data_IF_209804889919
#
_entry.id   IF_209804889919
#
_cell.length_a   1.000
_cell.length_b   1.000
_cell.length_c   1.000
_cell.angle_alpha   90.00
_cell.angle_beta   90.00
_cell.angle_gamma   90.00
#
_symmetry.space_group_name_H-M   'P 1'
#
loop_
_entity.id
_entity.type
_entity.pdbx_description
1 polymer ?
#
# COMPACT_ATOMS: atom_id res chain seq x y z
N UNK A 1 -0.03 25.79 -42.12
CA UNK A 1 -0.61 25.72 -40.67
C UNK A 1 -0.72 24.45 -40.62
N UNK A 2 -0.50 23.95 -39.46
CA UNK A 2 -0.43 22.07 -39.31
C UNK A 2 -1.16 22.05 -38.26
N UNK A 3 -2.41 20.75 -38.83
CA UNK A 3 -3.55 20.91 -37.64
C UNK A 3 -2.74 19.42 -36.75
N UNK A 4 -2.66 19.75 -35.59
CA UNK A 4 -2.34 18.72 -34.56
C UNK A 4 -4.13 17.73 -34.46
N UNK A 5 -4.50 16.45 -34.37
CA UNK A 5 -5.49 15.96 -34.29
C UNK A 5 -5.17 15.34 -32.40
N UNK A 6 -5.26 16.55 -31.68
CA UNK A 6 -5.28 15.93 -30.28
C UNK A 6 -6.00 14.71 -29.51
N UNK A 7 -6.27 13.35 -30.50
CA UNK A 7 -6.84 12.27 -29.67
C UNK A 7 -7.31 12.80 -28.49
N UNK A 8 -8.06 13.64 -27.55
CA UNK A 8 -7.73 13.06 -26.58
C UNK A 8 -8.34 11.88 -25.90
N UNK A 9 -7.07 11.07 -25.74
CA UNK A 9 -7.40 9.93 -24.90
C UNK A 9 -7.94 9.90 -23.73
N UNK A 10 -9.36 9.31 -23.60
CA UNK A 10 -10.45 9.37 -22.22
C UNK A 10 -9.64 8.47 -21.37
N UNK A 11 -9.18 9.64 -20.39
CA UNK A 11 -8.41 9.12 -18.98
C UNK A 11 -9.32 8.11 -18.19
N UNK A 12 -10.52 8.01 -18.47
CA UNK A 12 -11.91 7.16 -18.18
C UNK A 12 -11.39 5.32 -18.09
N UNK A 13 -10.32 4.98 -19.21
CA UNK A 13 -10.29 3.64 -19.27
C UNK A 13 -9.08 3.22 -18.86
N UNK A 14 -8.33 4.07 -18.05
CA UNK A 14 -7.21 3.27 -17.15
C UNK A 14 -7.33 2.64 -15.89
N UNK A 15 -7.45 1.67 -16.17
CA UNK A 15 -7.56 0.72 -14.80
C UNK A 15 -6.58 1.08 -13.98
N UNK A 16 -6.42 1.18 -12.76
CA UNK A 16 -5.46 1.18 -11.84
C UNK A 16 -4.66 0.25 -11.96
N UNK A 17 -3.54 -0.13 -11.92
CA UNK A 17 -2.85 -0.93 -12.39
C UNK A 17 -2.55 -1.09 -11.02
N UNK A 18 -2.39 -2.56 -9.73
CA UNK A 18 -1.92 -2.36 -8.40
C UNK A 18 -2.74 -1.35 -7.26
N UNK A 19 -4.29 -1.22 -7.43
CA UNK A 19 -5.13 -0.89 -6.54
C UNK A 19 -4.58 -1.50 -5.14
N UNK A 20 -4.32 -0.79 -4.26
CA UNK A 20 -4.12 -1.40 -3.01
C UNK A 20 -5.16 -1.86 -2.92
N UNK A 21 -5.14 -3.28 -1.57
CA UNK A 21 -6.40 -4.24 -0.86
C UNK A 21 -6.31 -3.69 0.46
N UNK A 22 -7.40 -3.36 1.12
CA UNK A 22 -7.52 -3.04 2.46
C UNK A 22 -6.87 -4.66 3.21
N UNK A 23 -6.45 -4.00 4.21
CA UNK A 23 -5.41 -5.54 5.22
C UNK A 23 -5.53 -5.73 6.62
N UNK A 24 -6.08 -6.05 7.04
CA UNK A 24 -5.87 -6.64 8.39
C UNK A 24 -4.43 -6.64 9.45
N UNK A 25 -4.51 -5.77 10.01
CA UNK A 25 -2.94 -6.06 10.68
C UNK A 25 -2.64 -5.89 12.13
N UNK A 26 -2.35 -6.66 13.24
CA UNK A 26 -2.46 -6.03 14.17
C UNK A 26 -0.78 -5.82 14.38
N UNK A 27 -0.81 -4.69 15.14
CA UNK A 27 0.35 -4.15 15.63
C UNK A 27 0.85 -4.71 16.87
N UNK A 28 1.88 -4.73 17.34
CA UNK A 28 2.78 -4.94 18.50
C UNK A 28 3.77 -3.81 18.87
N UNK A 29 3.63 -2.67 19.67
CA UNK A 29 4.59 -1.49 20.18
C UNK A 29 5.12 -0.52 18.65
N UNK A 30 3.73 -0.81 17.86
CA UNK A 30 3.36 0.23 16.66
C UNK A 30 3.86 -0.51 15.23
N UNK A 31 4.63 -1.51 15.65
CA UNK A 31 4.85 -2.52 14.20
C UNK A 31 4.18 -3.54 14.07
N UNK A 32 4.10 -4.04 12.30
CA UNK A 32 3.62 -4.92 12.31
C UNK A 32 4.09 -6.20 13.03
N UNK A 33 2.82 -6.73 13.42
CA UNK A 33 3.43 -8.62 14.11
C UNK A 33 2.57 -9.79 13.58
N UNK A 34 1.13 -9.43 13.08
CA UNK A 34 0.43 -10.30 12.42
C UNK A 34 -0.69 -9.60 11.23
N UNK A 35 -0.37 -10.51 10.18
CA UNK A 35 -1.22 -10.15 8.79
C UNK A 35 -2.38 -11.12 9.42
N UNK A 36 -3.47 -10.75 8.76
CA UNK A 36 -4.67 -11.39 8.92
C UNK A 36 -5.33 -11.61 7.33
N UNK A 37 -5.49 -12.68 6.75
CA UNK A 37 -5.61 -12.90 5.46
C UNK A 37 -7.22 -14.01 5.46
N UNK A 38 -8.28 -13.66 5.89
CA UNK A 38 -9.64 -14.27 5.87
C UNK A 38 -9.54 -15.16 7.66
N UNK A 39 -9.74 -15.93 7.31
CA UNK A 39 -9.24 -16.86 8.75
C UNK A 39 -7.85 -16.77 8.77
N UNK A 40 -7.35 -17.10 8.12
CA UNK A 40 -6.00 -17.24 8.19
C UNK A 40 -4.90 -15.93 9.13
N UNK A 41 -3.77 -16.58 10.20
CA UNK A 41 -2.73 -15.64 10.33
C UNK A 41 -1.93 -16.16 10.14
N UNK A 42 -0.83 -14.93 9.99
CA UNK A 42 0.61 -15.20 9.73
C UNK A 42 1.78 -14.24 10.40
N UNK A 43 2.31 -14.69 11.42
CA UNK A 43 3.06 -13.60 11.86
C UNK A 43 4.21 -13.63 11.12
N UNK A 44 4.61 -12.18 11.60
CA UNK A 44 5.82 -11.47 10.92
C UNK A 44 7.17 -11.70 12.02
N UNK A 45 7.60 -12.45 10.81
CA UNK A 45 8.88 -13.19 11.14
C UNK A 45 9.93 -12.06 11.23
N UNK A 46 10.32 -11.34 10.07
CA UNK A 46 10.66 -10.05 9.96
C UNK A 46 10.42 -9.32 9.26
N UNK A 47 10.92 -7.83 9.06
CA UNK A 47 10.65 -6.48 8.61
C UNK A 47 11.80 -6.29 7.92
N UNK A 48 11.88 -6.42 6.58
CA UNK A 48 12.97 -6.61 5.76
C UNK A 48 13.52 -5.30 5.66
N UNK A 49 12.05 -4.10 5.39
CA UNK A 49 12.40 -2.86 5.06
C UNK A 49 11.26 -1.99 5.71
N UNK A 50 11.60 -0.87 5.82
CA UNK A 50 10.19 0.34 6.13
C UNK A 50 10.73 1.74 5.87
N UNK A 51 9.59 2.29 5.32
CA UNK A 51 9.88 3.35 4.59
C UNK A 51 8.64 4.19 4.68
N UNK A 52 8.87 6.13 5.14
CA UNK A 52 7.62 6.88 4.97
C UNK A 52 7.31 7.77 3.71
N UNK A 53 6.41 7.41 3.19
CA UNK A 53 6.22 8.41 2.09
C UNK A 53 5.14 9.79 2.74
N UNK A 54 5.58 11.05 2.85
CA UNK A 54 4.66 11.86 2.86
C UNK A 54 4.58 12.75 1.71
N UNK A 55 3.60 13.30 0.91
CA UNK A 55 3.79 13.42 -0.35
C UNK A 55 2.28 14.41 -0.21
N UNK A 56 2.28 15.12 -1.29
CA UNK A 56 1.35 16.34 -1.83
C UNK A 56 0.49 16.88 -0.38
N UNK A 57 1.19 17.36 0.14
CA UNK A 57 1.22 18.01 1.36
C UNK A 57 0.42 19.61 1.32
N UNK A 58 0.63 20.15 -0.05
CA UNK A 58 -0.13 21.13 -0.73
C UNK A 58 -1.03 21.24 -1.13
N UNK A 59 -1.89 19.78 -1.15
CA UNK A 59 -3.17 19.94 -1.92
C UNK A 59 -4.40 18.48 -0.98
N UNK A 60 -4.14 17.47 -1.37
CA UNK A 60 -4.57 16.28 -1.00
C UNK A 60 -3.58 15.42 -0.13
N UNK A 61 -3.04 15.86 1.04
CA UNK A 61 -1.95 15.06 1.92
C UNK A 61 -2.05 13.71 1.62
N UNK A 62 -0.34 13.16 1.50
CA UNK A 62 -0.38 11.71 1.59
C UNK A 62 0.60 11.26 2.52
N UNK A 63 0.28 10.67 3.52
CA UNK A 63 1.00 10.12 4.55
C UNK A 63 0.92 8.69 4.91
N UNK A 64 2.01 7.84 4.05
CA UNK A 64 2.10 6.32 4.48
C UNK A 64 3.31 5.96 5.24
N UNK A 65 3.20 4.79 5.84
CA UNK A 65 4.48 4.21 6.28
C UNK A 65 4.30 2.74 5.97
N UNK A 66 5.15 2.09 4.81
CA UNK A 66 5.38 1.07 4.09
C UNK A 66 6.38 0.40 4.83
N UNK A 67 5.97 -1.02 4.66
CA UNK A 67 6.65 -2.47 5.31
C UNK A 67 6.89 -3.47 4.46
N UNK A 68 7.83 -4.05 4.49
CA UNK A 68 8.25 -5.32 3.54
C UNK A 68 8.38 -6.29 5.05
N UNK A 69 7.51 -7.37 4.42
CA UNK A 69 7.75 -8.15 5.75
C UNK A 69 7.37 -9.74 5.39
N UNK A 70 8.50 -9.95 6.01
CA UNK A 70 8.91 -11.88 5.89
C UNK A 70 7.78 -12.78 6.70
N UNK A 71 6.62 -13.32 6.49
CA UNK A 71 6.03 -14.39 7.34
C UNK A 71 6.41 -15.22 8.01
N UNK A 72 5.84 -16.02 8.58
CA UNK A 72 5.82 -17.22 9.58
C UNK A 72 6.07 -18.84 8.28
N UNK A 73 5.34 -18.55 7.10
CA UNK A 73 5.29 -19.37 6.32
C UNK A 73 6.35 -18.89 5.37
N UNK A 74 6.96 -17.86 5.54
CA UNK A 74 7.77 -17.76 4.35
C UNK A 74 7.65 -16.35 3.50
N UNK A 75 6.22 -16.03 3.22
CA UNK A 75 5.83 -15.58 2.27
C UNK A 75 6.32 -13.96 2.42
N UNK A 76 6.86 -13.33 1.33
CA UNK A 76 7.04 -11.72 1.16
C UNK A 76 5.59 -11.21 1.35
N UNK A 77 5.37 -10.39 1.79
CA UNK A 77 4.41 -9.03 1.41
C UNK A 77 4.65 -7.72 2.28
N UNK A 78 3.88 -6.87 1.05
CA UNK A 78 3.91 -5.23 1.35
C UNK A 78 3.30 -4.51 1.94
N UNK A 79 2.82 -3.85 3.08
CA UNK A 79 1.60 -3.68 3.57
C UNK A 79 2.31 -1.96 3.80
N UNK A 80 1.22 -0.79 4.04
CA UNK A 80 1.30 0.17 4.59
C UNK A 80 0.22 0.56 5.17
N UNK A 81 0.57 1.86 6.58
CA UNK A 81 -0.63 2.11 7.04
C UNK A 81 -0.37 3.69 6.38
N UNK A 82 -1.94 3.91 6.13
CA UNK A 82 -2.14 4.63 5.77
C UNK A 82 -2.18 6.20 7.33
N UNK A 83 -1.84 6.90 7.68
CA UNK A 83 -1.23 8.04 8.64
C UNK A 83 -2.35 8.70 8.92
N UNK A 84 -3.20 8.96 7.92
CA UNK A 84 -3.98 10.12 7.70
C UNK A 84 -5.44 9.72 8.12
N UNK A 85 -5.53 8.73 7.37
CA UNK A 85 -7.39 7.43 7.83
C UNK A 85 -6.89 6.46 8.33
N UNK A 86 -5.65 6.07 9.40
CA UNK A 86 -5.44 5.42 10.48
C UNK A 86 -5.75 3.68 10.09
N UNK A 87 -5.71 3.62 8.53
CA UNK A 87 -5.94 2.28 8.48
C UNK A 87 -4.92 1.43 7.27
N UNK A 88 -4.93 -0.16 7.07
CA UNK A 88 -3.92 -0.46 6.69
C UNK A 88 -4.24 -1.36 5.68
N UNK A 89 -3.71 -1.15 4.27
CA UNK A 89 -3.48 -1.89 2.80
C UNK A 89 -2.47 -2.71 2.74
N UNK A 90 -2.43 -3.97 2.03
CA UNK A 90 -1.58 -4.48 1.56
C UNK A 90 -1.31 -3.74 -0.21
N UNK A 91 -0.28 -4.17 -0.66
CA UNK A 91 0.35 -3.68 -2.13
C UNK A 91 0.36 -4.82 -2.57
N UNK A 92 -0.57 -5.16 -3.65
CA UNK A 92 0.42 -5.95 -4.82
C UNK A 92 1.09 -5.22 -5.88
N UNK A 93 1.98 -5.72 -6.22
CA UNK A 93 2.96 -5.72 -7.03
C UNK A 93 3.23 -6.20 -8.27
#
# INVERSE_FOLDING_TARGET
>A
MVPNPRAETRADQLRPLNRPRPARILTEQGRPAVVIEGQRRYRVTQVRDAWRIDDEWWRNPISRRYYQLVLDNGSLRTVYHDLITDTWYEQGY
#
